data_IF_808594860079
#
_entry.id   IF_808594860079
#
_cell.length_a   1.000
_cell.length_b   1.000
_cell.length_c   1.000
_cell.angle_alpha   90.00
_cell.angle_beta   90.00
_cell.angle_gamma   90.00
#
_symmetry.space_group_name_H-M   'P 1'
#
loop_
_entity.id
_entity.type
_entity.pdbx_description
1 polymer ?
#
# COMPACT_ATOMS: atom_id res chain seq x y z
N UNK A 1 39.86 63.62 -25.44
CA UNK A 1 39.30 62.53 -23.86
C UNK A 1 40.22 61.06 -24.21
N UNK A 2 41.34 60.94 -24.04
CA UNK A 2 42.30 60.03 -24.29
C UNK A 2 42.60 58.43 -24.21
N UNK A 3 42.47 57.84 -24.96
CA UNK A 3 43.14 56.42 -25.29
C UNK A 3 42.80 55.12 -24.16
N UNK A 4 42.10 54.14 -24.36
CA UNK A 4 42.17 53.22 -24.19
C UNK A 4 43.72 52.37 -23.99
N UNK A 5 44.51 51.88 -22.54
CA UNK A 5 45.42 50.72 -22.65
C UNK A 5 45.26 50.58 -21.68
N UNK A 6 45.19 48.89 -21.78
CA UNK A 6 46.11 47.70 -21.05
C UNK A 6 46.07 46.58 -21.97
N UNK A 7 47.26 46.50 -22.54
CA UNK A 7 48.06 44.97 -22.76
C UNK A 7 47.49 44.05 -22.50
N UNK A 8 47.28 43.13 -22.46
CA UNK A 8 48.33 41.86 -22.76
C UNK A 8 47.91 40.63 -23.16
N UNK A 9 48.26 40.65 -25.03
CA UNK A 9 48.33 39.70 -25.83
C UNK A 9 49.07 38.62 -25.07
N UNK A 10 48.36 37.15 -24.72
CA UNK A 10 49.80 35.89 -25.26
C UNK A 10 48.70 34.75 -25.46
N UNK A 11 48.25 34.70 -26.82
CA UNK A 11 48.09 33.50 -27.50
C UNK A 11 48.84 32.43 -26.79
N UNK A 12 48.93 31.37 -26.48
CA UNK A 12 49.28 30.40 -26.65
C UNK A 12 48.34 29.01 -26.87
N UNK A 13 48.17 28.03 -27.93
CA UNK A 13 47.54 27.49 -28.35
C UNK A 13 47.33 25.86 -27.65
N UNK A 14 46.78 25.57 -27.24
CA UNK A 14 46.32 23.90 -26.74
C UNK A 14 45.44 23.70 -26.95
N UNK A 15 45.35 23.13 -28.13
CA UNK A 15 44.10 22.19 -28.85
C UNK A 15 44.28 20.43 -27.41
N UNK A 16 42.40 20.03 -28.24
CA UNK A 16 42.74 18.60 -27.81
C UNK A 16 41.71 18.56 -26.27
N UNK A 17 40.63 18.99 -26.51
CA UNK A 17 39.48 17.97 -26.17
C UNK A 17 37.78 18.05 -25.65
N UNK A 18 37.06 17.51 -26.82
CA UNK A 18 35.68 17.33 -26.55
C UNK A 18 35.67 16.16 -25.93
N UNK A 19 34.74 15.79 -24.69
CA UNK A 19 34.72 14.57 -24.04
C UNK A 19 32.91 14.65 -23.94
N UNK A 20 32.26 14.98 -24.64
CA UNK A 20 30.71 14.87 -24.57
C UNK A 20 30.53 13.83 -23.13
N UNK A 21 29.74 14.72 -22.01
CA UNK A 21 29.70 13.88 -21.11
C UNK A 21 28.24 13.47 -21.24
N UNK A 22 28.00 11.99 -21.20
CA UNK A 22 26.74 11.15 -21.02
C UNK A 22 26.16 12.16 -20.54
N UNK A 23 24.28 12.72 -20.38
CA UNK A 23 23.44 12.77 -19.80
C UNK A 23 23.30 11.31 -18.74
N UNK A 24 23.74 10.88 -17.84
CA UNK A 24 22.81 9.87 -16.88
C UNK A 24 21.85 10.22 -17.01
N UNK A 25 20.62 9.67 -17.72
CA UNK A 25 19.36 9.31 -17.32
C UNK A 25 19.16 8.64 -16.16
N UNK A 26 18.72 9.24 -15.11
CA UNK A 26 17.98 8.17 -14.45
C UNK A 26 16.64 8.04 -14.91
N UNK A 27 16.41 6.39 -15.10
CA UNK A 27 15.54 5.67 -15.01
C UNK A 27 14.96 5.06 -13.78
N UNK A 28 14.10 5.48 -13.90
CA UNK A 28 12.90 5.57 -12.51
C UNK A 28 12.42 4.05 -13.11
N UNK A 29 12.94 3.04 -12.66
CA UNK A 29 12.63 1.57 -13.42
C UNK A 29 12.58 0.41 -11.95
N UNK A 30 13.04 0.45 -10.90
CA UNK A 30 13.37 -0.15 -9.71
C UNK A 30 12.00 0.08 -9.02
N UNK A 31 11.47 1.53 -8.91
CA UNK A 31 10.37 1.91 -7.75
C UNK A 31 8.72 1.31 -8.83
N UNK A 32 8.62 1.69 -9.96
CA UNK A 32 7.49 0.97 -10.26
C UNK A 32 7.50 -0.87 -10.90
N UNK A 33 8.47 -1.52 -10.84
CA UNK A 33 8.38 -2.75 -10.38
C UNK A 33 8.26 -3.76 -9.41
N UNK A 34 9.14 -3.00 -8.82
CA UNK A 34 8.74 -3.58 -7.30
C UNK A 34 7.55 -3.51 -6.53
N UNK A 35 6.56 -2.10 -6.64
CA UNK A 35 5.38 -1.75 -6.42
C UNK A 35 4.59 -2.79 -7.06
N UNK A 36 4.84 -2.82 -8.81
CA UNK A 36 3.79 -4.18 -9.37
C UNK A 36 3.73 -5.18 -8.55
N UNK A 37 4.99 -5.53 -8.74
CA UNK A 37 5.21 -7.27 -8.36
C UNK A 37 4.73 -7.31 -6.92
N UNK A 38 4.56 -6.33 -5.90
CA UNK A 38 3.72 -6.25 -4.17
C UNK A 38 2.26 -6.47 -4.87
N UNK A 39 1.96 -5.30 -5.52
CA UNK A 39 0.08 -4.97 -5.91
C UNK A 39 -0.28 -6.70 -6.50
N UNK A 40 0.83 -7.75 -7.32
CA UNK A 40 0.85 -8.71 -7.80
C UNK A 40 0.56 -9.55 -6.89
N UNK A 41 1.15 -9.42 -6.09
CA UNK A 41 1.31 -10.81 -4.68
C UNK A 41 0.15 -10.62 -4.46
N UNK A 42 -1.13 -9.43 -4.01
CA UNK A 42 -2.37 -9.25 -3.17
C UNK A 42 -3.28 -9.32 -4.31
N UNK A 43 -3.32 -9.29 -5.56
CA UNK A 43 -4.42 -9.75 -6.29
C UNK A 43 -4.88 -11.40 -6.25
N UNK A 44 -6.13 -11.32 -6.38
CA UNK A 44 -6.69 -12.66 -5.90
C UNK A 44 -7.89 -12.87 -5.03
N UNK A 45 -8.81 -13.94 -4.68
CA UNK A 45 -9.30 -13.95 -3.53
C UNK A 45 -8.74 -14.55 -2.43
N UNK A 46 -9.84 -13.94 -1.19
CA UNK A 46 -9.09 -14.09 0.30
C UNK A 46 -9.88 -14.49 1.23
N UNK A 47 -9.93 -15.47 2.15
CA UNK A 47 -10.83 -15.87 3.18
C UNK A 47 -10.47 -15.67 4.55
N UNK A 48 -11.25 -14.85 5.21
CA UNK A 48 -10.68 -14.60 6.68
C UNK A 48 -10.60 -15.64 7.68
N UNK A 49 -10.03 -16.42 8.00
CA UNK A 49 -9.55 -17.41 8.97
C UNK A 49 -9.49 -17.34 10.45
N UNK A 50 -9.41 -15.81 10.96
CA UNK A 50 -8.92 -15.47 12.17
C UNK A 50 -8.80 -14.32 12.35
N UNK A 51 -8.01 -13.69 13.28
CA UNK A 51 -7.95 -12.82 14.11
C UNK A 51 -6.90 -12.79 15.37
N UNK A 52 -6.44 -11.60 15.54
CA UNK A 52 -5.30 -11.48 16.50
C UNK A 52 -5.65 -10.56 17.37
N UNK A 53 -4.82 -10.37 18.55
CA UNK A 53 -5.39 -9.37 19.70
C UNK A 53 -3.62 -8.92 19.79
N UNK A 54 -3.89 -7.83 19.78
CA UNK A 54 -2.16 -7.69 20.44
C UNK A 54 -1.90 -6.55 21.68
N UNK A 55 -0.99 -7.05 22.89
CA UNK A 55 -1.06 -6.05 23.81
C UNK A 55 1.04 -5.69 23.40
N UNK A 56 1.16 -4.28 23.26
CA UNK A 56 2.76 -4.47 23.67
C UNK A 56 3.46 -5.26 22.23
N UNK A 57 3.28 -5.01 20.95
CA UNK A 57 3.20 -5.94 20.17
C UNK A 57 3.32 -7.10 20.10
N UNK A 58 3.02 -7.30 20.71
CA UNK A 58 3.20 -9.16 21.26
C UNK A 58 1.25 -10.25 20.91
N UNK A 59 1.08 -10.62 20.46
CA UNK A 59 -0.34 -11.04 20.23
C UNK A 59 -0.58 -11.87 21.32
N UNK A 60 -1.69 -11.92 22.37
CA UNK A 60 -1.96 -11.87 23.47
C UNK A 60 -3.38 -12.79 22.97
N UNK A 61 -4.17 -12.74 22.17
CA UNK A 61 -5.60 -13.64 21.68
C UNK A 61 -5.28 -14.04 20.44
N UNK A 62 -6.17 -14.97 20.29
CA UNK A 62 -6.37 -15.35 18.73
C UNK A 62 -8.01 -16.18 18.64
N UNK A 63 -8.83 -15.72 17.86
CA UNK A 63 -9.60 -16.70 17.71
C UNK A 63 -10.06 -16.39 16.14
N UNK A 64 -10.93 -18.10 15.62
CA UNK A 64 -11.28 -18.14 14.54
C UNK A 64 -12.46 -18.05 14.00
N UNK A 65 -12.74 -17.40 12.84
CA UNK A 65 -14.21 -16.61 12.74
C UNK A 65 -15.14 -17.81 12.29
N UNK A 66 -14.34 -18.77 11.90
CA UNK A 66 -15.66 -19.80 10.73
C UNK A 66 -16.85 -20.49 11.49
N UNK A 67 -17.22 -20.13 12.81
CA UNK A 67 -18.60 -20.63 13.08
C UNK A 67 -19.65 -19.91 12.93
N UNK A 68 -19.47 -18.41 12.90
CA UNK A 68 -20.18 -17.21 13.41
C UNK A 68 -20.36 -16.15 12.51
N UNK A 69 -19.17 -16.11 11.38
CA UNK A 69 -19.17 -15.29 10.28
C UNK A 69 -18.34 -15.82 9.64
N UNK A 70 -18.75 -15.48 7.97
CA UNK A 70 -17.62 -15.57 6.86
C UNK A 70 -17.35 -14.51 6.10
N UNK A 71 -16.25 -13.78 5.75
CA UNK A 71 -15.31 -13.03 5.18
C UNK A 71 -14.80 -13.40 4.15
N UNK A 72 -14.88 -12.57 3.05
CA UNK A 72 -14.41 -12.89 1.32
C UNK A 72 -13.72 -11.50 1.17
N UNK A 73 -12.33 -11.31 1.16
CA UNK A 73 -11.76 -9.91 0.47
C UNK A 73 -11.46 -10.58 -1.43
N UNK A 74 -11.26 -9.39 -2.06
CA UNK A 74 -10.73 -9.81 -3.64
C UNK A 74 -10.14 -8.20 -4.24
N UNK A 75 -9.22 -8.35 -4.34
CA UNK A 75 -8.14 -7.48 -4.87
C UNK A 75 -8.33 -7.32 -6.63
N UNK A 76 -8.00 -6.72 -7.36
CA UNK A 76 -7.84 -6.73 -8.46
C UNK A 76 -6.80 -5.61 -8.79
N UNK A 77 -6.50 -5.23 -10.22
CA UNK A 77 -5.38 -4.41 -10.44
C UNK A 77 -5.00 -3.41 -9.69
N UNK A 78 -7.00 -2.76 -9.22
CA UNK A 78 -6.42 -1.52 -8.62
C UNK A 78 -7.75 -1.33 -7.46
N UNK A 79 -8.64 -2.43 -7.78
CA UNK A 79 -9.54 -2.45 -6.73
C UNK A 79 -9.61 -3.35 -5.97
N UNK A 80 -10.45 -2.99 -4.33
CA UNK A 80 -10.66 -4.10 -3.51
C UNK A 80 -12.33 -4.13 -3.44
N UNK A 81 -12.56 -5.38 -3.02
CA UNK A 81 -13.78 -5.05 -2.33
C UNK A 81 -14.09 -6.66 -1.71
N UNK A 82 -14.95 -6.61 -0.08
CA UNK A 82 -14.93 -7.33 0.78
C UNK A 82 -16.58 -7.29 0.80
N UNK A 83 -17.01 -8.31 1.44
CA UNK A 83 -17.76 -8.69 2.14
C UNK A 83 -17.78 -10.00 3.56
N UNK A 84 -18.73 -9.15 3.97
CA UNK A 84 -18.99 -10.56 5.01
C UNK A 84 -20.56 -10.58 5.55
N UNK A 85 -20.38 -11.65 5.73
CA UNK A 85 -21.81 -12.52 6.37
C UNK A 85 -21.72 -13.22 7.79
N UNK A 86 -22.56 -11.91 8.72
CA UNK A 86 -23.00 -12.43 10.01
C UNK A 86 -24.01 -13.50 9.83
N UNK A 87 -24.44 -14.90 10.39
CA UNK A 87 -25.09 -15.39 10.46
C UNK A 87 -26.37 -14.91 11.68
N UNK A 88 -26.04 -14.21 12.47
CA UNK A 88 -27.34 -13.94 13.66
C UNK A 88 -27.76 -12.66 13.31
N UNK A 89 -27.51 -12.17 11.79
CA UNK A 89 -28.14 -10.28 11.83
C UNK A 89 -28.26 -10.23 10.45
N UNK A 90 -29.33 -9.29 10.28
CA UNK A 90 -29.73 -8.79 8.76
C UNK A 90 -29.08 -7.93 8.30
N UNK A 91 -27.95 -6.94 9.01
CA UNK A 91 -27.09 -6.05 8.60
C UNK A 91 -26.14 -6.97 7.51
N UNK A 92 -26.45 -5.91 6.50
CA UNK A 92 -25.18 -6.45 5.33
C UNK A 92 -23.91 -5.52 5.72
N UNK A 93 -22.84 -6.41 5.19
CA UNK A 93 -21.76 -5.63 5.69
C UNK A 93 -20.52 -6.20 3.88
N UNK A 94 -20.14 -4.84 3.41
CA UNK A 94 -19.56 -5.05 1.99
C UNK A 94 -18.90 -3.40 1.95
N UNK A 95 -17.80 -3.52 1.29
CA UNK A 95 -17.63 -2.30 0.92
C UNK A 95 -16.53 -2.36 -0.24
N UNK A 96 -16.57 -1.37 -1.65
CA UNK A 96 -15.80 -1.27 -2.63
C UNK A 96 -15.14 -0.40 -2.96
N UNK A 97 -13.81 -0.26 -3.61
CA UNK A 97 -13.00 1.11 -3.56
C UNK A 97 -11.74 0.51 -4.37
N UNK A 98 -11.10 1.59 -4.10
CA UNK A 98 -9.41 1.40 -4.40
C UNK A 98 -8.90 1.07 -3.29
N UNK A 99 -7.76 0.40 -3.83
CA UNK A 99 -6.46 0.26 -2.70
C UNK A 99 -5.29 0.21 -3.72
N UNK A 100 -3.99 0.84 -2.67
CA UNK A 100 -2.76 1.21 -2.82
C UNK A 100 -1.90 -0.27 -1.58
N UNK A 101 -0.78 -0.51 -2.02
CA UNK A 101 0.30 -0.93 -1.36
C UNK A 101 1.28 -0.66 -1.53
N UNK A 102 1.97 -0.17 -0.33
CA UNK A 102 3.47 0.25 -0.76
C UNK A 102 4.05 0.72 0.86
N UNK A 103 5.45 0.22 0.90
CA UNK A 103 6.39 0.04 2.14
C UNK A 103 5.42 -0.41 3.01
N UNK A 104 4.84 -2.01 3.12
CA UNK A 104 4.34 -2.73 4.06
C UNK A 104 2.43 -1.80 4.61
N UNK A 105 2.51 -0.89 3.89
CA UNK A 105 0.88 -0.49 4.44
C UNK A 105 -0.12 -0.81 3.76
N UNK A 106 -1.09 -1.23 3.52
CA UNK A 106 -2.28 -1.15 3.09
C UNK A 106 -3.31 -0.32 2.73
N UNK A 107 -3.40 0.78 2.04
CA UNK A 107 -4.70 1.58 2.30
C UNK A 107 -5.64 1.39 0.79
N UNK A 108 -6.82 1.70 1.64
CA UNK A 108 -8.23 1.61 0.92
C UNK A 108 -8.67 2.38 1.14
N UNK A 109 -9.13 3.05 -0.14
CA UNK A 109 -10.16 4.37 0.06
C UNK A 109 -11.44 3.63 -0.46
N UNK A 110 -12.70 3.59 0.26
CA UNK A 110 -13.57 3.09 -0.16
C UNK A 110 -14.51 3.76 -0.66
N UNK A 111 -15.57 3.69 -2.08
CA UNK A 111 -16.48 4.25 -2.90
C UNK A 111 -17.60 4.41 -2.26
N UNK A 112 -17.60 2.92 -1.94
CA UNK A 112 -19.36 2.66 -1.39
C UNK A 112 -19.78 1.59 -0.73
N UNK A 113 -20.62 1.05 0.02
CA UNK A 113 -20.84 0.15 0.49
C UNK A 113 -22.30 -0.44 0.64
N UNK A 114 -22.77 -1.37 1.87
CA UNK A 114 -23.73 -1.42 2.18
C UNK A 114 -24.23 -0.05 2.95
N UNK A 115 -25.91 0.06 3.28
CA UNK A 115 -26.43 0.71 4.13
C UNK A 115 -25.43 1.05 4.88
N UNK A 116 -25.21 0.14 6.01
CA UNK A 116 -24.37 0.22 7.20
C UNK A 116 -23.33 1.34 6.78
N UNK A 117 -22.24 0.07 5.92
CA UNK A 117 -20.87 1.18 5.81
C UNK A 117 -20.85 2.39 4.80
N UNK A 118 -21.67 2.94 4.45
CA UNK A 118 -22.12 3.85 3.47
C UNK A 118 -21.83 5.25 5.00
N UNK A 119 -21.94 4.97 5.95
CA UNK A 119 -22.77 5.82 6.87
C UNK A 119 -20.82 6.19 7.43
N UNK A 120 -20.17 4.42 7.84
CA UNK A 120 -19.00 5.12 8.21
C UNK A 120 -18.02 5.33 7.14
N UNK A 121 -18.26 5.34 5.66
CA UNK A 121 -17.82 5.81 4.94
C UNK A 121 -17.69 7.27 4.67
N UNK A 122 -18.79 7.86 4.92
CA UNK A 122 -18.89 9.32 4.96
C UNK A 122 -18.23 9.88 5.93
N UNK A 123 -17.73 9.29 7.29
CA UNK A 123 -16.69 10.00 8.58
C UNK A 123 -15.63 9.17 7.99
N UNK A 124 -15.01 8.32 7.57
CA UNK A 124 -13.60 7.95 7.14
C UNK A 124 -14.09 6.81 5.66
N UNK A 125 -13.09 7.61 4.67
CA UNK A 125 -13.17 7.35 3.51
C UNK A 125 -11.84 6.15 3.37
N UNK A 126 -10.86 7.13 3.82
CA UNK A 126 -9.73 5.96 3.99
C UNK A 126 -9.15 5.01 4.79
N UNK A 127 -8.76 4.07 4.95
CA UNK A 127 -8.17 3.14 6.09
C UNK A 127 -7.12 2.69 5.82
N UNK A 128 -6.05 2.36 6.89
CA UNK A 128 -4.96 2.41 6.33
C UNK A 128 -4.62 1.05 7.77
N UNK A 129 -3.40 0.03 6.64
CA UNK A 129 -3.24 -1.10 7.45
C UNK A 129 -2.33 -1.30 7.23
N UNK A 130 -0.89 -2.25 8.64
CA UNK A 130 0.50 -2.20 8.74
C UNK A 130 -0.48 -4.13 7.91
N UNK A 131 0.48 -4.59 6.72
CA UNK A 131 0.37 -5.33 6.17
C UNK A 131 1.42 -6.63 6.27
N UNK A 132 1.39 -7.76 6.85
CA UNK A 132 2.65 -8.48 6.57
C UNK A 132 1.69 -9.65 5.67
N UNK A 133 2.72 -9.49 4.60
CA UNK A 133 2.32 -10.36 3.01
C UNK A 133 3.48 -11.62 2.84
N UNK A 134 2.23 -12.91 2.38
CA UNK A 134 2.99 -13.90 1.94
C UNK A 134 2.59 -14.33 0.62
N UNK A 135 2.94 -15.37 0.16
CA UNK A 135 2.66 -15.99 -0.88
C UNK A 135 0.90 -16.24 -1.23
N UNK A 136 0.69 -16.82 0.02
CA UNK A 136 -0.81 -17.61 0.30
C UNK A 136 -1.44 -17.03 1.54
N UNK A 137 -0.78 -16.34 2.36
CA UNK A 137 -1.41 -15.42 3.72
C UNK A 137 -1.25 -14.01 3.80
N UNK A 138 -2.06 -13.38 4.08
CA UNK A 138 -1.53 -12.31 4.65
C UNK A 138 -2.26 -11.57 6.00
N UNK A 139 -1.43 -10.51 6.58
CA UNK A 139 -2.32 -10.39 7.94
C UNK A 139 -2.65 -8.58 7.47
N UNK A 140 -3.36 -8.31 7.93
CA UNK A 140 -4.09 -7.09 8.00
C UNK A 140 -4.01 -6.47 9.40
N UNK A 141 -3.18 -5.53 9.88
CA UNK A 141 -3.37 -5.31 11.22
C UNK A 141 -3.20 -3.54 11.39
N UNK A 142 -3.92 -3.42 12.50
CA UNK A 142 -4.82 -1.95 12.69
C UNK A 142 -3.47 -1.85 13.74
N UNK A 143 -2.65 -0.13 13.65
CA UNK A 143 -1.90 0.30 14.38
C UNK A 143 -2.60 1.73 14.52
N UNK A 144 -2.52 1.66 15.88
CA UNK A 144 -2.81 2.81 16.98
C UNK A 144 -1.73 4.42 16.27
N UNK A 145 -2.07 4.98 17.12
CA UNK A 145 -1.63 6.50 16.30
C UNK A 145 -0.28 6.41 17.04
N UNK A 146 0.56 5.60 18.18
CA UNK A 146 1.64 5.53 18.64
C UNK A 146 2.83 4.54 17.92
N UNK A 147 2.18 3.90 17.23
CA UNK A 147 2.56 2.91 16.36
C UNK A 147 2.46 1.23 16.54
N UNK A 148 1.64 1.29 17.70
CA UNK A 148 1.45 0.06 18.16
C UNK A 148 0.40 -0.80 17.66
N UNK A 149 0.72 -2.27 17.89
CA UNK A 149 -0.79 -3.26 16.83
C UNK A 149 -1.82 -3.33 17.95
N UNK A 150 -2.99 -3.26 17.21
CA UNK A 150 -3.90 -3.32 18.62
C UNK A 150 -4.87 -4.77 17.77
N UNK A 151 -4.86 -4.86 16.52
CA UNK A 151 -5.73 -6.15 16.09
C UNK A 151 -5.24 -6.55 15.13
N UNK A 152 -5.50 -7.56 14.56
CA UNK A 152 -5.18 -8.04 12.55
C UNK A 152 -5.88 -8.98 12.47
N UNK A 153 -6.67 -8.91 11.35
CA UNK A 153 -7.77 -9.43 10.62
C UNK A 153 -6.35 -10.35 9.56
N UNK A 154 -6.66 -12.20 9.50
CA UNK A 154 -5.68 -13.21 8.99
C UNK A 154 -6.35 -14.07 8.13
N UNK A 155 -5.91 -13.84 6.73
CA UNK A 155 -6.60 -14.33 5.27
C UNK A 155 -5.86 -15.02 5.23
N UNK A 156 -6.18 -16.24 4.31
CA UNK A 156 -5.40 -17.50 3.39
C UNK A 156 -5.99 -17.19 1.98
N UNK A 157 -5.13 -17.28 1.06
CA UNK A 157 -6.10 -17.16 -0.62
C UNK A 157 -6.76 -18.38 -0.61
N UNK A 158 -7.73 -18.37 -1.81
CA UNK A 158 -8.14 -19.10 -1.68
C UNK A 158 -8.41 -19.78 -3.38
N UNK A 159 -7.25 -19.21 -4.59
CA UNK A 159 -6.97 -19.27 -5.80
C UNK A 159 -5.60 -19.30 -6.04
#
# INVERSE_FOLDING_TARGET
MKSNLVLLIMALVFVISCKDQPETEVKPIEAETATENKLNKLKGTWELVGFYNYKDNVVVDSFSNNTISKQVKMFTDSKVMWCKLLKTDSIEFFGYGSYNYDEGTLTEVLDFGSAFMNEVIKEQQEFKFELDLSENRFEQIEIDEEGNKIYSENYKRVE
#
